data_IF_192732581043
#
_entry.id   IF_192732581043
#
_cell.length_a   1.000
_cell.length_b   1.000
_cell.length_c   1.000
_cell.angle_alpha   90.00
_cell.angle_beta   90.00
_cell.angle_gamma   90.00
#
_symmetry.space_group_name_H-M   'P 1'
#
loop_
_entity.id
_entity.type
_entity.pdbx_description
1 polymer ?
#
# COMPACT_ATOMS: atom_id res chain seq x y z
N UNK A 1 -19.66 2.13 -6.28
CA UNK A 1 -18.21 2.43 -6.92
C UNK A 1 -17.72 4.32 -7.28
N UNK A 2 -18.10 5.43 -7.52
CA UNK A 2 -18.19 6.64 -7.74
C UNK A 2 -17.18 7.08 -6.21
N UNK A 3 -17.96 6.74 -5.12
CA UNK A 3 -18.12 7.51 -3.90
C UNK A 3 -16.94 6.66 -3.06
N UNK A 4 -16.92 5.62 -3.70
CA UNK A 4 -15.74 4.35 -3.28
C UNK A 4 -14.20 5.12 -3.86
N UNK A 5 -14.60 5.28 -4.98
CA UNK A 5 -12.83 6.05 -6.05
C UNK A 5 -12.66 7.10 -5.54
N UNK A 6 -13.92 8.56 -5.29
CA UNK A 6 -13.61 9.73 -4.44
C UNK A 6 -13.17 9.26 -2.96
N UNK A 7 -13.36 8.58 -2.17
CA UNK A 7 -12.47 8.58 -0.97
C UNK A 7 -11.70 7.88 -1.15
N UNK A 8 -11.14 7.04 -1.79
CA UNK A 8 -9.59 6.53 -2.30
C UNK A 8 -8.73 7.75 -3.03
N UNK A 9 -9.19 7.91 -3.73
CA UNK A 9 -8.49 9.61 -4.10
C UNK A 9 -8.51 10.89 -3.52
N UNK A 10 -9.20 10.61 -2.20
CA UNK A 10 -9.32 12.27 -1.35
C UNK A 10 -8.38 11.44 -0.55
N UNK A 11 -8.24 10.27 0.17
CA UNK A 11 -7.19 10.04 1.14
C UNK A 11 -5.80 10.49 0.22
N UNK A 12 -5.56 9.82 -0.73
CA UNK A 12 -4.34 9.56 -1.50
C UNK A 12 -4.00 11.41 -1.56
N UNK A 13 -5.06 12.23 -2.16
CA UNK A 13 -4.34 13.31 -1.85
C UNK A 13 -4.41 14.23 -0.76
N UNK A 14 -4.88 13.60 0.43
CA UNK A 14 -4.33 14.33 1.37
C UNK A 14 -3.17 13.89 1.93
N UNK A 15 -2.95 12.52 1.84
CA UNK A 15 -1.52 11.73 2.03
C UNK A 15 -0.52 12.38 1.14
N UNK A 16 -0.77 13.24 -0.19
CA UNK A 16 -0.01 13.67 -1.04
C UNK A 16 0.10 14.93 -0.37
N UNK A 17 -0.61 15.92 -0.03
CA UNK A 17 -0.39 16.98 0.46
C UNK A 17 0.56 17.14 1.94
N UNK A 18 0.01 16.03 2.86
CA UNK A 18 0.86 15.78 3.55
C UNK A 18 2.20 15.87 3.74
N UNK A 19 2.26 15.05 2.85
CA UNK A 19 3.87 14.59 2.61
C UNK A 19 4.82 15.24 2.09
N UNK A 20 3.99 16.32 1.16
CA UNK A 20 4.83 17.87 0.44
C UNK A 20 5.09 19.17 1.58
N UNK A 21 3.71 18.90 2.48
CA UNK A 21 4.03 20.07 3.07
C UNK A 21 4.88 19.95 4.73
N UNK A 22 4.59 18.71 5.34
CA UNK A 22 5.37 18.23 5.97
C UNK A 22 7.08 17.66 5.90
N UNK A 23 7.76 17.97 4.50
CA UNK A 23 8.75 16.95 3.68
C UNK A 23 9.09 16.19 4.27
N UNK A 24 7.92 14.67 4.24
CA UNK A 24 8.56 13.63 4.63
C UNK A 24 8.40 12.94 3.41
N UNK A 25 9.97 11.84 4.51
CA UNK A 25 10.10 11.06 2.79
C UNK A 25 9.70 9.82 2.68
N UNK A 26 8.43 10.13 3.40
CA UNK A 26 7.35 8.83 2.83
C UNK A 26 5.94 9.61 1.71
N UNK A 27 6.16 9.22 0.33
CA UNK A 27 4.93 8.76 -0.53
C UNK A 27 3.67 9.14 0.32
N UNK A 28 3.11 9.79 -0.71
CA UNK A 28 1.99 10.65 -0.23
C UNK A 28 0.70 9.28 -0.72
N UNK A 29 0.67 8.34 -1.29
CA UNK A 29 -0.07 7.37 -1.20
C UNK A 29 0.46 6.62 -0.39
N UNK A 30 1.43 6.20 0.38
CA UNK A 30 1.19 5.48 1.48
C UNK A 30 0.60 5.58 2.93
N UNK A 31 0.84 7.09 2.70
CA UNK A 31 -0.06 7.66 4.05
C UNK A 31 -1.10 7.97 3.84
N UNK A 32 -2.11 8.19 2.32
CA UNK A 32 -3.34 7.88 1.97
C UNK A 32 -3.81 6.89 2.41
N UNK A 33 -3.26 5.76 1.97
CA UNK A 33 -3.80 4.03 2.48
C UNK A 33 -3.65 4.41 4.26
N UNK A 34 -2.85 4.65 4.86
CA UNK A 34 -2.87 4.73 6.44
C UNK A 34 -4.24 5.40 6.64
N UNK A 35 -4.41 6.78 6.16
CA UNK A 35 -5.49 7.44 6.66
C UNK A 35 -6.77 6.96 6.48
N UNK A 36 -7.14 6.16 5.24
CA UNK A 36 -8.07 5.04 4.90
C UNK A 36 -8.18 4.05 5.69
N UNK A 37 -6.96 3.27 6.23
CA UNK A 37 -7.12 2.24 7.52
C UNK A 37 -7.43 3.33 8.58
N UNK A 38 -6.76 4.23 9.08
CA UNK A 38 -7.58 4.80 10.10
C UNK A 38 -9.02 4.95 10.33
N UNK A 39 -9.68 5.71 8.74
CA UNK A 39 -11.06 6.01 8.49
C UNK A 39 -11.77 4.51 8.76
N UNK A 40 -11.44 3.55 8.45
CA UNK A 40 -11.90 1.82 8.37
C UNK A 40 -12.09 1.35 9.59
N UNK A 41 -11.14 1.51 10.53
CA UNK A 41 -11.01 1.17 12.06
C UNK A 41 -12.22 2.02 12.72
N UNK A 42 -12.12 3.54 12.43
CA UNK A 42 -12.82 4.04 13.11
C UNK A 42 -14.67 4.10 13.29
N UNK A 43 -14.67 3.74 11.39
CA UNK A 43 -15.91 3.07 10.76
C UNK A 43 -16.56 2.03 12.05
N UNK A 44 -15.81 1.30 11.16
CA UNK A 44 -16.26 -0.41 12.09
C UNK A 44 -16.17 -0.03 13.50
N UNK A 45 -15.26 0.60 14.16
CA UNK A 45 -15.36 0.65 16.14
C UNK A 45 -16.65 1.62 16.28
N UNK A 46 -17.44 2.12 15.56
CA UNK A 46 -18.64 3.36 15.72
C UNK A 46 -20.13 2.61 14.85
N UNK A 47 -19.83 1.35 14.39
CA UNK A 47 -21.01 0.89 13.36
C UNK A 47 -22.33 1.37 13.24
N UNK A 48 -22.58 1.78 14.62
CA UNK A 48 -24.48 1.67 14.62
C UNK A 48 -24.08 3.35 14.27
N UNK A 49 -23.66 4.38 14.47
CA UNK A 49 -23.64 5.58 14.20
C UNK A 49 -23.06 6.26 12.75
N UNK A 50 -22.09 4.87 12.17
CA UNK A 50 -21.62 5.11 10.59
C UNK A 50 -22.55 4.75 9.73
N UNK A 51 -23.70 3.67 10.06
CA UNK A 51 -24.88 3.31 9.22
C UNK A 51 -25.69 4.43 8.98
N UNK A 52 -25.59 5.20 9.71
CA UNK A 52 -26.53 6.36 9.88
C UNK A 52 -26.52 7.58 9.22
N UNK A 53 -25.06 7.76 9.07
CA UNK A 53 -24.35 9.02 8.61
C UNK A 53 -23.66 9.10 7.31
N UNK A 54 -22.78 7.88 7.00
CA UNK A 54 -22.16 7.44 5.75
C UNK A 54 -23.06 6.93 4.83
N UNK A 55 -22.89 7.47 3.44
CA UNK A 55 -23.70 7.00 2.71
C UNK A 55 -23.33 5.13 2.71
N UNK A 56 -24.47 4.44 2.09
CA UNK A 56 -24.39 2.61 2.07
C UNK A 56 -22.72 2.61 1.37
N UNK A 57 -22.73 3.00 0.16
CA UNK A 57 -21.13 2.50 -0.35
C UNK A 57 -19.88 2.75 0.57
N UNK A 58 -19.75 3.33 1.91
CA UNK A 58 -18.78 3.22 2.44
C UNK A 58 -19.00 1.94 3.67
N UNK A 59 -20.50 1.54 3.50
CA UNK A 59 -20.69 0.40 4.99
C UNK A 59 -21.05 -0.68 4.14
N UNK A 60 -21.42 -1.23 2.94
CA UNK A 60 -22.02 -2.04 2.70
C UNK A 60 -20.94 -3.16 2.29
N UNK A 61 -19.57 -3.07 2.03
CA UNK A 61 -18.54 -3.90 1.38
C UNK A 61 -18.24 -3.04 -0.05
N UNK A 62 -18.80 -2.18 -0.53
CA UNK A 62 -18.66 -1.82 -1.67
C UNK A 62 -17.12 -1.24 -2.40
N UNK A 63 -16.84 -0.58 -0.82
CA UNK A 63 -15.22 0.36 -0.53
C UNK A 63 -14.29 -0.66 -1.26
N UNK A 64 -14.26 -2.38 -0.62
CA UNK A 64 -13.67 -3.14 -0.35
C UNK A 64 -13.52 -3.48 -1.64
N UNK A 65 -14.89 -3.87 -2.83
CA UNK A 65 -14.88 -4.37 -3.65
C UNK A 65 -14.36 -3.04 -4.84
N UNK A 66 -14.15 -2.04 -4.80
CA UNK A 66 -13.84 -0.86 -5.51
C UNK A 66 -12.11 -1.28 -5.45
N UNK A 67 -11.98 -1.57 -4.24
CA UNK A 67 -10.48 -1.50 -3.98
C UNK A 67 -9.63 -3.36 -4.45
N UNK A 68 -10.22 -4.10 -4.80
CA UNK A 68 -10.39 -5.52 -5.18
C UNK A 68 -10.48 -5.51 -6.58
N UNK A 69 -11.39 -4.24 -6.95
CA UNK A 69 -11.61 -4.37 -8.59
C UNK A 69 -10.16 -3.17 -9.30
N UNK A 70 -9.66 -2.46 -8.55
CA UNK A 70 -8.18 -1.45 -8.92
C UNK A 70 -7.48 -2.65 -8.45
N UNK A 71 -7.20 -3.58 -7.59
CA UNK A 71 -6.01 -4.49 -7.13
C UNK A 71 -6.16 -5.17 -8.93
N UNK A 72 -7.21 -6.28 -9.20
CA UNK A 72 -7.42 -6.49 -10.43
C UNK A 72 -6.91 -5.97 -11.67
N UNK A 73 -6.50 -4.89 -11.48
CA UNK A 73 -6.38 -3.92 -12.70
C UNK A 73 -5.15 -2.92 -12.27
N UNK A 74 -4.09 -3.61 -11.56
CA UNK A 74 -2.98 -2.75 -11.21
C UNK A 74 -1.98 -2.83 -12.16
N UNK A 75 -1.88 -3.51 -12.97
CA UNK A 75 -0.94 -3.67 -14.10
C UNK A 75 -1.19 -1.91 -15.21
N UNK A 76 -2.70 -1.76 -15.27
CA UNK A 76 -2.71 -0.89 -15.67
C UNK A 76 -2.55 0.74 -14.63
N UNK A 77 -1.94 0.42 -13.39
CA UNK A 77 -1.54 2.03 -12.83
C UNK A 77 0.38 1.67 -13.02
N UNK A 78 0.58 0.54 -13.58
CA UNK A 78 2.04 0.27 -13.21
C UNK A 78 2.26 0.73 -14.58
N UNK A 79 1.46 1.36 -16.00
CA UNK A 79 2.19 1.49 -17.37
C UNK A 79 2.91 2.80 -16.95
N UNK A 80 2.19 4.05 -16.28
CA UNK A 80 3.33 5.39 -16.29
C UNK A 80 4.76 5.12 -16.11
N UNK A 81 4.98 4.36 -14.90
CA UNK A 81 6.37 3.58 -14.12
C UNK A 81 7.20 3.21 -15.45
N UNK A 82 6.31 2.01 -16.18
CA UNK A 82 6.81 1.45 -17.75
C UNK A 82 7.11 2.27 -18.05
N UNK A 83 6.51 3.35 -18.75
CA UNK A 83 6.47 4.21 -20.01
C UNK A 83 8.13 5.39 -19.69
N UNK A 84 8.00 5.68 -18.33
CA UNK A 84 9.03 6.25 -17.77
C UNK A 84 10.70 5.37 -18.00
N UNK A 85 10.48 4.01 -18.26
CA UNK A 85 11.79 3.27 -18.27
C UNK A 85 12.41 3.25 -19.67
N UNK A 86 11.11 3.42 -20.64
CA UNK A 86 11.22 3.41 -21.94
C UNK A 86 12.41 4.71 -21.87
N UNK A 87 12.21 5.77 -21.64
CA UNK A 87 12.96 7.18 -21.70
C UNK A 87 14.58 6.71 -21.30
N UNK A 88 14.70 5.63 -20.66
CA UNK A 88 16.39 5.38 -19.98
C UNK A 88 16.73 3.91 -20.82
N UNK A 89 16.16 3.77 -21.81
CA UNK A 89 16.84 2.51 -22.62
C UNK A 89 18.48 2.00 -22.45
N UNK A 90 18.98 3.47 -23.15
CA UNK A 90 20.38 3.41 -23.09
C UNK A 90 20.80 2.81 -21.77
N UNK A 91 20.70 3.01 -20.76
CA UNK A 91 20.97 2.14 -19.03
C UNK A 91 20.44 1.06 -19.27
N UNK A 92 19.19 0.66 -19.60
CA UNK A 92 18.99 -0.99 -19.60
C UNK A 92 19.93 -1.36 -20.80
N UNK A 93 20.40 -1.04 -21.88
CA UNK A 93 20.78 -1.81 -22.46
C UNK A 93 22.42 -1.77 -22.22
N UNK A 94 23.36 -0.66 -21.19
CA UNK A 94 24.37 -0.90 -20.52
C UNK A 94 24.26 -1.84 -19.68
N UNK A 95 23.74 -1.79 -18.67
CA UNK A 95 23.44 -2.42 -17.19
C UNK A 95 22.31 -3.75 -17.13
N UNK A 96 21.54 -3.91 -18.22
CA UNK A 96 20.36 -4.59 -18.00
C UNK A 96 20.50 -6.21 -17.32
N UNK A 97 21.61 -6.78 -17.30
CA UNK A 97 21.67 -7.85 -16.50
C UNK A 97 22.12 -7.61 -15.15
N UNK A 98 22.88 -6.61 -14.98
CA UNK A 98 23.32 -6.58 -13.70
C UNK A 98 21.90 -5.48 -12.80
N UNK A 99 21.23 -4.51 -13.15
CA UNK A 99 20.02 -4.08 -13.09
C UNK A 99 18.81 -5.66 -12.63
N UNK A 100 18.45 -6.36 -13.60
CA UNK A 100 17.96 -7.98 -13.20
C UNK A 100 18.60 -8.91 -12.18
N UNK A 101 19.79 -8.56 -11.96
CA UNK A 101 20.80 -9.61 -10.95
C UNK A 101 20.43 -8.67 -9.41
N UNK A 102 20.53 -7.51 -9.39
CA UNK A 102 20.43 -6.77 -8.56
C UNK A 102 18.89 -6.55 -7.71
N UNK A 103 18.27 -6.88 -8.92
CA UNK A 103 16.46 -6.70 -8.26
C UNK A 103 16.24 -7.96 -7.85
N UNK A 104 16.39 -9.10 -8.69
CA UNK A 104 16.31 -10.82 -7.82
C UNK A 104 17.13 -10.48 -6.33
N UNK A 105 18.35 -10.77 -6.39
CA UNK A 105 19.10 -10.75 -5.15
C UNK A 105 18.45 -9.64 -4.01
N UNK A 106 18.24 -8.51 -3.97
CA UNK A 106 17.85 -7.31 -3.24
C UNK A 106 16.61 -8.20 -2.65
N UNK A 107 15.62 -8.48 -3.69
CA UNK A 107 14.01 -8.44 -3.38
C UNK A 107 14.25 -10.10 -2.17
N UNK A 108 15.14 -10.88 -3.24
CA UNK A 108 15.49 -12.08 -1.99
C UNK A 108 15.79 -11.78 -0.55
N UNK A 109 16.81 -11.25 -0.50
CA UNK A 109 17.72 -10.84 0.60
C UNK A 109 16.23 -9.81 1.95
N UNK A 110 16.00 -9.13 1.27
CA UNK A 110 15.11 -8.43 1.43
C UNK A 110 13.51 -9.76 2.22
N UNK A 111 12.92 -10.09 1.69
CA UNK A 111 12.16 -11.12 2.22
C UNK A 111 12.81 -12.45 2.75
N UNK A 112 14.03 -12.70 2.50
CA UNK A 112 14.28 -13.47 3.90
C UNK A 112 15.11 -12.86 5.01
N UNK A 113 15.72 -11.52 5.17
CA UNK A 113 15.44 -10.59 6.22
C UNK A 113 14.22 -10.28 6.79
N UNK A 114 13.54 -9.89 5.99
CA UNK A 114 11.73 -9.44 6.96
C UNK A 114 11.47 -11.11 7.65
N UNK A 115 11.39 -11.98 6.74
CA UNK A 115 10.92 -13.69 7.51
C UNK A 115 11.37 -14.06 8.33
N UNK A 116 13.20 -13.85 8.54
CA UNK A 116 13.89 -14.10 9.67
C UNK A 116 13.66 -12.96 10.94
N UNK A 117 13.28 -12.03 10.63
CA UNK A 117 13.11 -10.93 11.52
C UNK A 117 11.55 -11.19 12.18
N UNK A 118 10.77 -11.66 11.58
CA UNK A 118 9.43 -11.89 12.12
C UNK A 118 9.55 -13.63 13.14
N UNK A 119 10.34 -14.45 12.25
CA UNK A 119 10.68 -15.82 13.34
C UNK A 119 11.41 -15.49 14.38
N UNK A 120 12.93 -14.16 14.64
CA UNK A 120 13.58 -14.01 15.74
C UNK A 120 12.56 -13.50 16.68
N UNK A 121 11.74 -12.49 16.50
CA UNK A 121 10.47 -11.52 17.25
C UNK A 121 9.40 -12.54 18.12
N UNK A 122 9.12 -13.67 16.76
CA UNK A 122 8.42 -14.36 17.78
C UNK A 122 8.84 -15.53 18.73
N UNK A 123 10.13 -15.56 18.26
CA UNK A 123 10.99 -16.66 19.46
C UNK A 123 11.27 -15.88 20.73
N UNK A 124 11.29 -14.39 20.78
CA UNK A 124 11.46 -13.77 21.84
C UNK A 124 10.18 -13.56 22.31
N UNK A 125 8.93 -13.61 21.50
CA UNK A 125 7.88 -13.27 22.44
C UNK A 125 6.92 -14.78 22.74
N UNK A 126 7.66 -15.53 22.44
CA UNK A 126 7.17 -17.01 23.00
C UNK A 126 7.83 -17.44 24.49
N UNK A 127 6.64 -16.95 25.34
CA UNK A 127 6.86 -17.40 26.92
C UNK A 127 7.33 -19.01 27.31
N UNK A 128 8.56 -19.23 27.84
CA UNK A 128 8.92 -20.78 28.09
C UNK A 128 7.74 -21.61 28.15
N UNK A 129 8.02 -22.44 27.15
CA UNK A 129 7.14 -23.42 27.29
C UNK A 129 7.45 -24.10 29.09
N UNK A 130 7.00 -24.20 29.90
CA UNK A 130 6.84 -24.71 31.35
C UNK A 130 6.82 -26.50 31.05
N UNK A 131 7.91 -27.02 31.84
CA UNK A 131 7.96 -28.58 31.61
C UNK A 131 6.96 -29.41 31.40
#
# INVERSE_FOLDING_TARGET
>A
MIVSFTLILLAQLVGEVLARATALSVPGPVIGMALLLLFMVLRDHWSGIASRVLAAPLVDGTLERSGKGLLAHLSLMFIPAGAGIVGRLDVLEAHGLALACVVVVSTLATLTATALTFVAVKRWFAPGREP
#
